data_IF_893376322926
#
_entry.id   IF_893376322926
#
_cell.length_a   1.000
_cell.length_b   1.000
_cell.length_c   1.000
_cell.angle_alpha   90.00
_cell.angle_beta   90.00
_cell.angle_gamma   90.00
#
_symmetry.space_group_name_H-M   'P 1'
#
loop_
_entity.id
_entity.type
_entity.pdbx_description
1 polymer ?
#
# COMPACT_ATOMS: atom_id res chain seq x y z
N UNK A 1 -19.35 -48.13 -16.68
CA UNK A 1 -19.53 -46.91 -15.51
C UNK A 1 -18.49 -46.28 -15.51
N UNK A 2 -18.35 -45.10 -15.99
CA UNK A 2 -17.17 -44.24 -15.84
C UNK A 2 -17.74 -43.05 -14.77
N UNK A 3 -16.64 -43.25 -13.63
CA UNK A 3 -16.55 -42.54 -12.22
C UNK A 3 -16.15 -41.13 -12.19
N UNK A 4 -17.40 -40.57 -12.31
CA UNK A 4 -17.37 -39.22 -12.09
C UNK A 4 -16.50 -38.56 -10.89
N UNK A 5 -14.89 -38.41 -11.25
CA UNK A 5 -14.05 -37.78 -10.00
C UNK A 5 -14.51 -36.19 -10.43
N UNK A 6 -15.74 -35.88 -9.70
CA UNK A 6 -15.60 -34.52 -9.43
C UNK A 6 -14.39 -34.07 -8.75
N UNK A 7 -13.06 -33.20 -9.16
CA UNK A 7 -12.00 -32.75 -8.90
C UNK A 7 -12.76 -31.85 -7.40
N UNK A 8 -12.13 -31.71 -6.46
CA UNK A 8 -12.56 -30.77 -5.23
C UNK A 8 -12.01 -29.90 -5.57
N UNK A 9 -13.15 -28.89 -6.15
CA UNK A 9 -12.36 -27.25 -5.89
C UNK A 9 -12.84 -27.15 -4.63
N UNK A 10 -11.42 -26.90 -4.06
CA UNK A 10 -10.91 -26.21 -3.10
C UNK A 10 -12.03 -24.57 -2.93
N UNK A 11 -12.60 -24.87 -2.09
CA UNK A 11 -13.12 -23.62 -1.44
C UNK A 11 -12.06 -22.57 -1.10
N UNK A 12 -12.35 -21.36 -1.68
CA UNK A 12 -11.50 -20.35 -1.77
C UNK A 12 -12.76 -19.63 -0.08
N UNK A 13 -12.71 -18.98 0.45
CA UNK A 13 -13.05 -18.47 1.44
C UNK A 13 -14.09 -17.86 0.73
N UNK A 14 -15.49 -18.18 1.42
CA UNK A 14 -16.71 -17.41 1.02
C UNK A 14 -16.92 -15.71 1.56
N UNK A 15 -18.04 -15.02 1.27
CA UNK A 15 -17.61 -13.82 1.72
C UNK A 15 -17.38 -13.74 3.08
N UNK A 16 -16.08 -12.89 3.55
CA UNK A 16 -15.77 -12.71 4.52
C UNK A 16 -16.82 -12.08 5.76
N UNK A 17 -16.68 -12.88 6.97
CA UNK A 17 -17.40 -12.86 7.95
C UNK A 17 -17.54 -11.08 8.39
N UNK A 18 -18.22 -10.14 8.91
CA UNK A 18 -17.97 -9.02 9.63
C UNK A 18 -16.99 -8.77 10.25
N UNK A 19 -16.23 -9.53 11.64
CA UNK A 19 -15.53 -9.45 11.87
C UNK A 19 -14.48 -9.56 11.44
N UNK A 20 -14.08 -10.48 10.74
CA UNK A 20 -12.73 -9.98 10.51
C UNK A 20 -12.58 -9.47 9.09
N UNK A 21 -13.41 -8.88 8.35
CA UNK A 21 -13.62 -8.00 7.57
C UNK A 21 -12.92 -6.74 8.39
N UNK A 22 -13.61 -5.93 9.42
CA UNK A 22 -13.32 -5.28 10.36
C UNK A 22 -11.92 -5.07 10.41
N UNK A 23 -11.07 -6.26 11.02
CA UNK A 23 -10.43 -6.16 11.77
C UNK A 23 -8.94 -6.03 10.84
N UNK A 24 -9.52 -6.22 9.20
CA UNK A 24 -8.87 -5.85 8.12
C UNK A 24 -8.72 -4.71 7.48
N UNK A 25 -9.54 -4.10 7.81
CA UNK A 25 -10.18 -2.19 7.58
C UNK A 25 -9.00 -1.85 8.46
N UNK A 26 -9.34 -2.14 10.26
CA UNK A 26 -8.17 -1.76 10.74
C UNK A 26 -6.78 -1.57 10.85
N UNK A 27 -6.46 -3.05 9.97
CA UNK A 27 -5.27 -2.92 10.10
C UNK A 27 -4.72 -2.24 8.85
N UNK A 28 -5.29 -1.61 7.12
CA UNK A 28 -5.16 -1.07 6.32
C UNK A 28 -4.78 0.64 7.06
N UNK A 29 -6.35 0.84 7.65
CA UNK A 29 -5.86 2.33 8.51
C UNK A 29 -5.07 2.50 9.21
N UNK A 30 -4.63 1.49 10.25
CA UNK A 30 -3.53 2.02 11.01
C UNK A 30 -2.43 1.65 9.88
N UNK A 31 -1.96 1.08 9.11
CA UNK A 31 -0.80 1.05 8.28
C UNK A 31 -0.94 2.45 7.45
N UNK A 32 -1.87 2.91 6.72
CA UNK A 32 -1.94 4.25 6.25
C UNK A 32 -1.35 5.30 7.38
N UNK A 33 -2.16 5.31 8.19
CA UNK A 33 -1.52 6.79 9.62
C UNK A 33 -0.27 6.43 9.94
N UNK A 34 0.05 4.82 10.27
CA UNK A 34 1.91 4.94 10.70
C UNK A 34 2.78 5.66 9.09
N UNK A 35 2.28 5.25 8.01
CA UNK A 35 3.17 5.98 6.91
C UNK A 35 3.22 7.37 7.13
N UNK A 36 2.00 7.88 7.52
CA UNK A 36 1.83 9.90 7.59
C UNK A 36 2.72 9.98 8.83
N UNK A 37 2.40 9.23 9.79
CA UNK A 37 3.63 9.71 11.10
C UNK A 37 4.80 9.55 10.76
N UNK A 38 5.33 8.50 10.37
CA UNK A 38 6.88 8.32 9.79
C UNK A 38 7.38 9.47 8.78
N UNK A 39 6.64 9.77 7.76
CA UNK A 39 6.83 11.27 7.10
C UNK A 39 7.03 12.12 7.69
N UNK A 40 5.94 12.86 9.12
CA UNK A 40 5.89 13.67 9.52
C UNK A 40 6.93 14.04 11.10
N UNK A 41 7.25 12.30 11.28
CA UNK A 41 8.65 12.82 12.16
C UNK A 41 9.56 13.13 11.51
N UNK A 42 9.39 12.54 9.60
CA UNK A 42 11.19 12.78 9.52
C UNK A 42 11.04 14.10 8.78
N UNK A 43 9.90 15.04 8.56
CA UNK A 43 10.15 16.58 8.25
C UNK A 43 9.93 17.35 9.50
N UNK A 44 9.53 16.96 10.54
CA UNK A 44 9.09 18.03 11.53
C UNK A 44 10.04 17.93 12.70
N UNK A 45 10.74 16.63 12.92
CA UNK A 45 11.97 16.19 14.08
C UNK A 45 12.64 15.74 13.64
N UNK A 46 13.72 16.04 14.60
CA UNK A 46 15.86 15.68 14.44
C UNK A 46 15.66 14.22 14.02
N UNK A 47 16.80 13.80 13.70
CA UNK A 47 16.85 12.00 14.20
C UNK A 47 17.29 11.72 15.47
N UNK A 48 16.59 10.54 15.36
CA UNK A 48 16.69 9.99 17.14
C UNK A 48 18.16 10.00 17.61
N UNK A 49 19.41 9.84 16.90
CA UNK A 49 20.89 9.51 17.33
C UNK A 49 21.24 11.21 17.53
N UNK A 50 20.54 12.33 17.09
CA UNK A 50 20.70 13.63 17.36
C UNK A 50 20.19 14.04 18.66
N UNK A 51 19.24 13.19 19.65
CA UNK A 51 19.06 13.49 20.84
C UNK A 51 19.75 13.03 22.26
N UNK A 52 20.57 14.05 22.40
CA UNK A 52 21.34 13.98 23.58
C UNK A 52 20.96 13.32 24.93
N UNK A 53 19.65 13.30 25.40
CA UNK A 53 18.85 12.59 26.26
C UNK A 53 18.05 12.07 25.78
N UNK A 54 17.78 10.50 26.16
CA UNK A 54 16.67 9.50 25.74
C UNK A 54 15.65 9.54 26.83
N UNK A 55 14.09 9.86 27.14
CA UNK A 55 13.46 9.34 27.55
C UNK A 55 12.27 7.87 27.19
N UNK A 56 11.84 7.33 27.67
CA UNK A 56 10.99 6.16 27.70
C UNK A 56 9.63 6.48 26.42
N UNK A 57 8.83 7.53 26.79
CA UNK A 57 8.37 8.76 26.39
C UNK A 57 8.87 9.02 24.58
N UNK A 58 9.71 9.40 24.49
CA UNK A 58 10.05 10.03 23.26
C UNK A 58 11.05 8.56 22.49
N UNK A 59 11.28 7.71 22.92
CA UNK A 59 12.08 6.46 22.38
C UNK A 59 10.87 5.62 22.10
N UNK A 60 9.69 5.35 22.94
CA UNK A 60 8.05 5.42 22.29
C UNK A 60 7.62 5.56 21.20
N UNK A 61 7.21 7.19 21.24
CA UNK A 61 7.07 8.06 19.91
C UNK A 61 7.88 7.77 18.79
N UNK A 62 9.35 7.93 18.89
CA UNK A 62 10.01 7.22 17.65
C UNK A 62 10.15 6.37 16.88
N UNK A 63 9.79 5.27 18.04
CA UNK A 63 9.25 3.75 17.30
C UNK A 63 8.30 3.39 17.21
N UNK A 64 6.98 4.93 17.62
CA UNK A 64 5.16 4.40 16.90
C UNK A 64 5.73 4.74 15.79
N UNK A 65 6.26 6.11 15.49
CA UNK A 65 6.40 6.67 14.24
C UNK A 65 7.28 6.52 13.20
N UNK A 66 8.08 5.45 13.23
CA UNK A 66 8.85 4.71 12.46
C UNK A 66 8.84 3.72 11.52
N UNK A 67 7.45 3.03 11.72
CA UNK A 67 6.85 2.26 10.79
C UNK A 67 6.47 2.30 9.67
N UNK A 68 7.17 3.29 8.95
CA UNK A 68 6.31 3.70 7.31
C UNK A 68 6.65 2.54 6.35
N UNK A 69 7.94 1.56 6.29
CA UNK A 69 8.33 0.95 5.16
C UNK A 69 7.20 -0.48 5.53
N UNK A 70 7.57 -0.53 7.04
CA UNK A 70 6.89 -2.06 7.53
C UNK A 70 5.43 -1.88 6.95
N UNK A 71 4.77 -0.80 7.22
CA UNK A 71 3.42 -0.28 6.79
C UNK A 71 2.91 -0.95 5.27
N UNK A 72 3.83 -0.41 4.43
CA UNK A 72 3.52 -0.94 3.13
C UNK A 72 3.88 -2.19 2.93
N UNK A 73 4.35 -2.70 3.64
CA UNK A 73 4.62 -4.24 3.71
C UNK A 73 3.07 -4.85 4.12
N UNK A 74 2.70 -4.59 5.15
CA UNK A 74 1.35 -4.75 5.52
C UNK A 74 0.25 -4.75 4.43
N UNK A 75 0.25 -3.54 3.46
CA UNK A 75 -0.72 -3.48 2.43
C UNK A 75 0.48 -4.73 1.30
N UNK A 76 1.41 -4.21 1.08
CA UNK A 76 1.22 -5.57 -0.23
C UNK A 76 0.87 -6.69 0.52
N UNK A 77 1.11 -7.58 1.84
CA UNK A 77 0.57 -8.52 1.90
C UNK A 77 -1.06 -8.51 1.84
N UNK A 78 -1.98 -7.51 2.49
CA UNK A 78 -3.24 -7.59 2.47
C UNK A 78 -4.05 -7.06 0.87
N UNK A 79 -3.21 -6.40 -0.15
CA UNK A 79 -3.38 -6.66 -1.87
C UNK A 79 -3.34 -7.67 -2.28
N UNK A 80 -2.19 -8.29 -1.79
CA UNK A 80 -2.24 -10.09 -2.68
C UNK A 80 -3.72 -10.71 -1.76
N UNK A 81 -3.64 -10.83 -0.95
CA UNK A 81 -4.69 -11.63 -0.32
C UNK A 81 -6.07 -10.94 -1.22
N UNK A 82 -6.85 -9.81 -0.98
CA UNK A 82 -7.67 -9.60 -1.73
C UNK A 82 -7.91 -9.70 -2.98
N UNK A 83 -6.48 -9.28 -3.82
CA UNK A 83 -6.72 -8.98 -5.33
C UNK A 83 -6.48 -10.45 -5.60
N UNK A 84 -5.24 -10.95 -5.49
CA UNK A 84 -4.59 -11.90 -5.93
C UNK A 84 -6.11 -13.47 -5.81
N UNK A 85 -6.53 -13.28 -4.39
CA UNK A 85 -7.76 -14.47 -4.03
C UNK A 85 -8.60 -13.92 -5.26
N UNK A 86 -9.08 -12.68 -5.47
CA UNK A 86 -9.79 -12.45 -6.38
C UNK A 86 -9.86 -12.99 -8.37
N UNK A 87 -8.37 -12.84 -8.11
CA UNK A 87 -7.68 -13.68 -9.48
C UNK A 87 -7.74 -14.96 -9.76
N UNK A 88 -7.43 -15.54 -8.33
CA UNK A 88 -7.61 -17.13 -8.75
C UNK A 88 -8.70 -17.13 -8.68
N UNK A 89 -9.86 -17.15 -7.77
CA UNK A 89 -11.37 -17.04 -7.77
C UNK A 89 -11.61 -17.14 -9.22
N UNK A 90 -11.43 -16.21 -9.81
CA UNK A 90 -12.28 -15.70 -11.35
C UNK A 90 -11.70 -16.62 -12.47
N UNK A 91 -9.78 -17.30 -12.15
CA UNK A 91 -9.47 -18.42 -13.17
C UNK A 91 -10.19 -19.27 -13.19
N UNK A 92 -10.13 -19.56 -11.60
CA UNK A 92 -10.73 -21.11 -11.37
C UNK A 92 -11.74 -21.34 -11.26
N UNK A 93 -12.77 -20.49 -11.47
CA UNK A 93 -14.31 -20.48 -12.00
C UNK A 93 -14.55 -20.40 -13.43
N UNK A 94 -13.30 -20.25 -14.36
CA UNK A 94 -13.69 -20.14 -16.00
C UNK A 94 -14.23 -18.46 -16.15
N UNK A 95 -14.19 -17.72 -14.94
CA UNK A 95 -15.08 -16.30 -15.75
C UNK A 95 -13.82 -15.15 -15.67
N UNK A 96 -12.65 -15.21 -15.95
CA UNK A 96 -11.27 -14.31 -16.61
C UNK A 96 -12.13 -13.29 -17.17
N UNK A 97 -12.09 -12.45 -17.02
CA UNK A 97 -11.53 -11.42 -18.04
C UNK A 97 -10.60 -10.24 -17.85
N UNK A 98 -9.62 -10.41 -18.47
CA UNK A 98 -8.73 -8.94 -18.47
C UNK A 98 -9.17 -7.89 -18.26
N UNK A 99 -10.12 -7.70 -19.43
CA UNK A 99 -11.23 -6.04 -19.36
C UNK A 99 -11.78 -5.90 -18.00
N UNK A 100 -12.54 -6.89 -17.47
CA UNK A 100 -13.34 -6.27 -16.49
C UNK A 100 -12.11 -6.12 -15.52
N UNK A 101 -10.98 -7.02 -15.33
CA UNK A 101 -10.47 -7.25 -14.11
C UNK A 101 -9.57 -5.84 -14.27
N UNK A 102 -8.81 -5.51 -15.31
CA UNK A 102 -8.24 -4.18 -15.35
C UNK A 102 -9.19 -2.89 -15.43
N UNK A 103 -10.22 -2.78 -15.69
CA UNK A 103 -11.23 -2.29 -15.12
C UNK A 103 -11.65 -1.69 -13.83
N UNK A 104 -12.09 -3.13 -13.27
CA UNK A 104 -11.40 -2.73 -12.01
C UNK A 104 -10.90 -2.09 -11.01
N UNK A 105 -9.73 -2.78 -11.76
CA UNK A 105 -8.16 -2.06 -10.80
C UNK A 105 -7.51 -0.70 -11.16
N UNK A 106 -7.80 -0.55 -12.25
CA UNK A 106 -7.57 0.91 -13.08
C UNK A 106 -8.54 2.00 -12.38
N UNK A 107 -9.76 1.95 -12.26
CA UNK A 107 -10.79 2.96 -11.50
C UNK A 107 -10.31 3.16 -10.60
N UNK A 108 -9.84 1.81 -9.53
CA UNK A 108 -9.66 2.47 -8.03
C UNK A 108 -8.72 3.48 -7.65
N UNK A 109 -7.74 2.81 -9.12
CA UNK A 109 -5.91 3.17 -9.00
C UNK A 109 -6.11 4.90 -9.04
N UNK A 110 -6.56 4.76 -10.45
CA UNK A 110 -6.55 6.78 -10.72
C UNK A 110 -7.28 7.47 -10.81
N UNK A 111 -8.83 7.15 -10.26
CA UNK A 111 -9.54 8.05 -9.08
C UNK A 111 -9.02 8.68 -7.96
N UNK A 112 -8.11 7.98 -7.43
CA UNK A 112 -7.51 8.80 -6.57
C UNK A 112 -5.88 9.46 -6.79
N UNK A 113 -4.88 8.61 -8.10
CA UNK A 113 -4.11 8.56 -8.52
C UNK A 113 -3.87 10.08 -9.37
N UNK A 114 -4.67 10.36 -10.07
CA UNK A 114 -5.03 11.58 -10.82
C UNK A 114 -5.03 12.75 -10.26
N UNK A 115 -5.98 13.22 -9.31
CA UNK A 115 -6.08 14.15 -8.10
C UNK A 115 -4.91 14.05 -6.82
N UNK A 116 -3.93 12.47 -6.45
CA UNK A 116 -2.90 12.98 -6.40
C UNK A 116 -1.65 13.82 -6.76
N UNK A 117 -1.40 13.47 -8.09
CA UNK A 117 -0.20 14.03 -9.09
C UNK A 117 -0.67 15.54 -9.06
N UNK A 118 -2.25 15.67 -9.41
CA UNK A 118 -2.52 17.01 -10.18
C UNK A 118 -2.30 18.01 -8.68
N UNK A 119 -2.49 17.66 -7.43
CA UNK A 119 -3.00 18.42 -6.31
C UNK A 119 -1.65 18.12 -5.78
N UNK A 120 -1.03 17.85 -5.50
CA UNK A 120 0.77 17.43 -5.37
C UNK A 120 1.50 18.59 -6.38
N UNK A 121 1.25 18.21 -7.23
CA UNK A 121 1.85 19.19 -8.52
C UNK A 121 1.60 20.63 -8.25
N UNK A 122 0.17 20.96 -7.69
CA UNK A 122 -0.08 22.53 -7.93
C UNK A 122 0.19 22.90 -6.54
N UNK A 123 0.48 22.15 -5.10
CA UNK A 123 0.97 22.59 -3.91
C UNK A 123 2.45 22.91 -3.62
N UNK A 124 3.40 22.06 -4.64
CA UNK A 124 4.80 22.12 -5.17
C UNK A 124 4.99 23.05 -5.63
N UNK A 125 4.29 23.29 -6.89
CA UNK A 125 3.94 24.48 -7.64
C UNK A 125 3.91 26.12 -7.03
N UNK A 126 3.12 26.27 -6.25
CA UNK A 126 3.07 27.37 -4.60
C UNK A 126 3.98 27.51 -4.47
N UNK A 127 4.39 26.23 -3.61
CA UNK A 127 5.13 26.49 -2.24
C UNK A 127 6.70 26.55 -3.22
N UNK A 128 6.96 26.52 -4.17
CA UNK A 128 8.27 26.69 -5.03
C UNK A 128 8.24 27.78 -5.13
N UNK A 129 7.56 28.65 -5.31
CA UNK A 129 7.18 30.44 -5.47
C UNK A 129 7.11 30.87 -4.54
N UNK A 130 6.84 30.67 -3.11
CA UNK A 130 6.90 31.42 -1.98
C UNK A 130 8.11 31.38 -1.31
N UNK A 131 8.55 32.79 -0.86
CA UNK A 131 9.69 33.22 -0.05
C UNK A 131 10.04 32.44 0.87
N UNK A 132 11.76 32.41 0.86
CA UNK A 132 12.01 31.46 1.89
C UNK A 132 12.24 29.69 1.79
N UNK A 133 11.26 29.17 0.67
CA UNK A 133 11.10 27.62 1.00
C UNK A 133 12.02 26.99 0.06
N UNK A 134 12.99 27.74 -0.50
CA UNK A 134 13.48 27.00 -1.45
C UNK A 134 14.93 25.72 -0.68
N UNK A 135 15.30 26.15 0.26
CA UNK A 135 16.06 24.70 1.02
C UNK A 135 14.91 23.31 0.95
N UNK A 136 13.89 23.79 0.70
CA UNK A 136 12.76 22.66 1.33
C UNK A 136 12.97 21.98 -0.18
N UNK A 137 12.31 22.63 -0.97
CA UNK A 137 12.11 22.06 -2.31
C UNK A 137 13.89 22.16 -3.39
N UNK A 138 15.02 22.19 -2.73
CA UNK A 138 15.77 21.81 -3.56
C UNK A 138 16.41 20.50 -3.43
N UNK A 139 15.89 19.95 -1.86
CA UNK A 139 16.63 18.66 -1.49
C UNK A 139 17.46 18.76 -0.45
N UNK A 140 17.41 20.14 0.49
CA UNK A 140 18.17 20.56 1.49
C UNK A 140 17.73 20.57 2.92
N UNK A 141 16.31 20.21 3.08
CA UNK A 141 16.27 20.23 4.32
C UNK A 141 16.24 19.70 5.35
N UNK A 142 17.37 18.74 4.96
CA UNK A 142 17.47 17.34 6.02
C UNK A 142 16.65 16.38 6.14
N UNK A 143 15.50 16.26 5.40
CA UNK A 143 14.19 15.06 5.14
C UNK A 143 15.15 14.16 4.77
N UNK A 144 14.51 12.88 4.99
CA UNK A 144 14.94 11.69 4.03
C UNK A 144 13.67 11.53 3.17
N UNK A 145 12.58 11.62 3.10
CA UNK A 145 11.77 11.44 2.34
C UNK A 145 12.10 12.36 1.35
N UNK A 146 12.81 13.68 1.75
CA UNK A 146 12.87 14.37 -0.17
C UNK A 146 14.07 14.93 -0.12
N UNK A 147 15.05 13.72 -0.15
CA UNK A 147 16.83 14.36 -0.61
C UNK A 147 16.83 13.93 -2.04
N UNK A 148 15.99 15.09 -2.68
CA UNK A 148 16.34 15.29 -4.07
C UNK A 148 15.73 16.59 -4.23
N UNK A 149 15.97 16.98 -5.65
CA UNK A 149 15.70 18.42 -5.89
C UNK A 149 14.05 18.59 -7.06
N UNK A 150 12.87 18.76 -6.03
CA UNK A 150 11.51 18.71 -6.55
C UNK A 150 11.70 19.53 -8.28
N UNK A 151 12.55 20.87 -8.03
CA UNK A 151 12.09 21.44 -9.82
C UNK A 151 12.76 20.82 -10.85
N UNK A 152 13.67 19.33 -10.27
CA UNK A 152 14.29 18.95 -11.90
C UNK A 152 13.08 17.46 -11.92
N UNK A 153 12.34 17.25 -10.91
CA UNK A 153 10.59 16.23 -11.58
C UNK A 153 9.54 16.66 -11.29
N UNK A 154 9.81 17.65 -10.97
CA UNK A 154 7.91 18.76 -11.32
C UNK A 154 7.80 18.79 -13.07
N UNK A 155 7.82 17.86 -13.93
CA UNK A 155 7.89 17.60 -14.88
C UNK A 155 6.68 17.13 -16.03
N UNK A 156 6.16 17.46 -17.15
CA UNK A 156 5.43 16.91 -17.73
C UNK A 156 5.54 14.89 -17.96
N UNK A 157 6.97 14.85 -18.47
CA UNK A 157 7.80 13.60 -18.43
C UNK A 157 7.50 12.71 -17.16
N UNK A 158 7.90 13.29 -15.87
CA UNK A 158 7.82 13.06 -14.77
C UNK A 158 6.19 12.89 -14.20
N UNK A 159 5.05 13.30 -14.53
CA UNK A 159 4.11 13.42 -14.66
C UNK A 159 3.42 11.93 -15.44
N UNK A 160 3.66 12.00 -16.28
CA UNK A 160 3.36 11.11 -17.40
C UNK A 160 3.53 9.48 -17.25
N UNK A 161 5.34 9.68 -16.29
CA UNK A 161 5.85 8.46 -16.28
C UNK A 161 4.94 7.95 -14.83
N UNK A 162 4.80 8.83 -13.65
CA UNK A 162 4.15 8.27 -12.52
C UNK A 162 2.57 7.75 -13.09
N UNK A 163 1.76 9.03 -14.01
CA UNK A 163 0.52 8.04 -14.66
C UNK A 163 0.19 6.96 -14.93
N UNK A 164 1.48 6.32 -15.55
CA UNK A 164 1.57 5.03 -16.35
C UNK A 164 2.43 4.11 -14.92
N UNK A 165 2.38 4.76 -13.60
CA UNK A 165 3.21 3.86 -12.97
C UNK A 165 4.60 3.09 -13.27
N UNK A 166 5.22 3.90 -13.58
CA UNK A 166 6.99 3.68 -13.81
C UNK A 166 7.93 4.17 -13.38
N UNK A 167 7.19 4.65 -11.64
CA UNK A 167 8.27 5.09 -11.08
C UNK A 167 9.49 3.92 -10.50
N UNK A 168 10.30 3.76 -10.60
CA UNK A 168 11.37 2.25 -9.96
C UNK A 168 11.32 1.26 -11.01
N UNK A 169 10.74 1.63 -12.30
CA UNK A 169 10.52 0.06 -13.27
C UNK A 169 12.01 1.16 -14.51
N UNK A 170 12.58 0.04 -14.36
CA UNK A 170 13.82 -0.14 -15.49
C UNK A 170 13.45 -0.35 -16.89
N UNK A 171 13.82 0.67 -17.40
CA UNK A 171 13.64 1.36 -19.31
C UNK A 171 14.38 1.06 -19.77
N UNK A 172 14.82 0.11 -20.65
CA UNK A 172 15.79 -0.50 -21.72
C UNK A 172 16.33 0.91 -22.26
N UNK A 173 17.92 1.23 -21.81
CA UNK A 173 18.81 2.14 -22.62
C UNK A 173 18.67 3.38 -21.56
N UNK A 174 17.87 3.11 -20.77
CA UNK A 174 18.17 4.43 -19.45
C UNK A 174 18.69 4.21 -18.53
N UNK A 175 19.47 5.13 -17.43
CA UNK A 175 19.65 4.63 -16.48
C UNK A 175 18.79 4.52 -15.58
N UNK A 176 19.38 3.49 -14.37
CA UNK A 176 18.58 3.29 -13.28
C UNK A 176 18.63 4.47 -12.35
N UNK A 177 17.15 4.68 -12.36
CA UNK A 177 16.50 5.99 -11.63
C UNK A 177 16.30 7.25 -12.26
N UNK A 178 15.76 6.69 -13.42
CA UNK A 178 15.60 8.08 -14.65
C UNK A 178 13.97 8.26 -14.52
N UNK A 179 12.74 7.76 -13.86
CA UNK A 179 11.90 7.53 -13.19
C UNK A 179 11.60 8.08 -11.77
N UNK A 180 11.78 9.08 -11.51
CA UNK A 180 11.59 9.38 -9.65
C UNK A 180 10.18 10.38 -9.40
N UNK A 181 9.60 9.61 -8.58
CA UNK A 181 8.15 10.31 -7.94
C UNK A 181 7.61 12.25 -8.82
N UNK A 182 6.57 12.31 -8.83
CA UNK A 182 6.70 13.18 -9.63
C UNK A 182 6.42 14.42 -8.51
N UNK A 183 7.14 15.70 -8.94
CA UNK A 183 7.25 16.23 -7.62
C UNK A 183 7.44 15.97 -6.48
N UNK A 184 7.10 16.59 -4.96
CA UNK A 184 7.35 15.81 -3.58
C UNK A 184 6.91 14.57 -3.25
N UNK A 185 6.19 13.67 -4.04
CA UNK A 185 5.48 12.51 -3.95
C UNK A 185 6.12 11.40 -3.90
N UNK A 186 7.16 11.61 -3.08
CA UNK A 186 8.03 10.11 -2.74
C UNK A 186 7.24 8.99 -2.59
N UNK A 187 6.39 8.89 -1.81
CA UNK A 187 5.25 8.20 -1.42
C UNK A 187 4.32 6.97 -2.49
N UNK A 188 4.58 7.43 -3.65
CA UNK A 188 3.93 6.84 -4.46
C UNK A 188 4.70 5.59 -5.29
N UNK A 189 5.79 5.33 -4.98
CA UNK A 189 6.85 4.72 -5.49
C UNK A 189 6.26 3.06 -4.88
N UNK A 190 5.52 2.93 -3.96
CA UNK A 190 4.41 1.48 -3.50
C UNK A 190 3.81 1.40 -5.08
N UNK A 191 3.26 2.05 -5.23
CA UNK A 191 2.10 2.20 -6.08
C UNK A 191 2.54 1.17 -7.89
N UNK A 192 3.73 1.85 -7.73
CA UNK A 192 4.46 0.92 -8.83
C UNK A 192 4.29 -0.50 -9.03
N UNK A 193 5.16 -0.74 -7.77
CA UNK A 193 5.51 -2.14 -7.23
C UNK A 193 4.12 -2.62 -7.24
N UNK A 194 2.90 -2.54 -6.94
CA UNK A 194 1.57 -2.55 -6.56
C UNK A 194 1.08 -2.85 -7.92
N UNK A 195 1.04 -1.77 -9.01
CA UNK A 195 0.32 -2.24 -10.40
C UNK A 195 1.48 -3.14 -11.14
N UNK A 196 2.34 -3.02 -10.74
CA UNK A 196 3.65 -3.94 -11.15
C UNK A 196 3.23 -5.80 -11.17
N UNK A 197 2.97 -5.93 -9.42
CA UNK A 197 1.88 -7.30 -9.00
C UNK A 197 0.58 -7.72 -9.99
N UNK A 198 -0.34 -6.31 -9.72
CA UNK A 198 -1.54 -6.63 -10.85
C UNK A 198 -1.62 -6.82 -11.99
N UNK A 199 -0.19 -6.90 -13.23
CA UNK A 199 -0.08 -7.20 -13.98
C UNK A 199 0.74 -8.75 -14.39
N UNK A 200 1.50 -8.95 -13.15
CA UNK A 200 2.64 -10.13 -13.14
C UNK A 200 2.07 -11.33 -12.84
N UNK A 201 1.18 -10.99 -11.62
CA UNK A 201 0.37 -12.34 -10.92
C UNK A 201 -0.76 -13.10 -11.67
N UNK A 202 -1.43 -12.12 -12.50
CA UNK A 202 -2.55 -13.53 -13.20
C UNK A 202 -1.50 -13.96 -14.58
N UNK A 203 -0.83 -13.83 -15.07
CA UNK A 203 0.30 -13.98 -16.12
C UNK A 203 0.63 -15.22 -15.08
N UNK A 204 1.74 -14.98 -13.83
CA UNK A 204 1.75 -16.49 -13.67
C UNK A 204 1.08 -16.97 -13.13
N UNK A 205 -0.63 -16.53 -12.73
CA UNK A 205 -1.44 -17.81 -12.57
C UNK A 205 -1.84 -18.28 -13.64
N UNK A 206 -1.64 -18.24 -15.06
CA UNK A 206 -2.02 -18.59 -16.21
C UNK A 206 -0.94 -19.75 -16.70
N UNK A 207 0.61 -19.13 -16.45
CA UNK A 207 1.32 -19.88 -16.01
C UNK A 207 1.14 -20.75 -15.59
N UNK A 208 0.65 -21.30 -14.07
CA UNK A 208 0.46 -22.72 -13.66
C UNK A 208 -0.87 -23.32 -13.75
N UNK A 209 -1.68 -22.58 -14.62
CA UNK A 209 -2.80 -23.12 -14.57
C UNK A 209 -3.36 -24.45 -15.59
N UNK A 210 -3.62 -25.66 -15.13
CA UNK A 210 -4.04 -26.98 -15.39
C UNK A 210 -4.98 -26.56 -16.33
N UNK A 211 -4.72 -27.56 -17.74
CA UNK A 211 -5.28 -27.38 -18.88
C UNK A 211 -4.84 -26.17 -19.88
N UNK A 212 -4.00 -25.54 -19.80
CA UNK A 212 -3.41 -24.05 -20.81
C UNK A 212 -2.39 -25.48 -21.65
N UNK A 213 -2.88 -24.59 -23.02
CA UNK A 213 -1.69 -25.13 -23.92
C UNK A 213 -0.40 -25.02 -24.01
N UNK A 214 -0.12 -25.54 -24.05
CA UNK A 214 1.92 -25.05 -24.73
C UNK A 214 1.94 -24.20 -24.99
N UNK A 215 1.18 -22.98 -26.14
CA UNK A 215 1.51 -21.98 -26.49
C UNK A 215 1.05 -20.67 -25.18
N UNK A 216 0.22 -21.00 -24.85
CA UNK A 216 -0.20 -20.14 -23.60
C UNK A 216 0.59 -20.18 -22.47
N UNK A 217 1.64 -21.37 -22.15
CA UNK A 217 2.49 -21.04 -20.85
C UNK A 217 4.12 -21.05 -21.43
N UNK A 218 4.05 -20.89 -22.90
CA UNK A 218 5.42 -20.38 -23.74
C UNK A 218 5.11 -18.43 -23.38
N UNK A 219 4.19 -18.13 -24.04
CA UNK A 219 3.48 -16.98 -23.94
C UNK A 219 3.70 -15.88 -22.55
N UNK A 220 3.13 -16.79 -21.72
CA UNK A 220 3.42 -16.84 -20.16
C UNK A 220 4.50 -16.33 -19.15
N UNK A 221 5.52 -17.66 -20.08
CA UNK A 221 6.76 -17.76 -19.13
C UNK A 221 7.45 -16.71 -19.97
N UNK A 222 7.74 -15.91 -20.88
CA UNK A 222 7.94 -14.93 -21.72
C UNK A 222 7.73 -13.45 -21.11
N UNK A 223 5.74 -13.34 -20.99
CA UNK A 223 5.24 -12.46 -20.38
C UNK A 223 6.36 -12.23 -18.66
N UNK A 224 6.40 -13.05 -18.01
CA UNK A 224 6.67 -12.94 -16.95
C UNK A 224 8.62 -12.69 -17.00
N UNK A 225 9.25 -13.06 -17.85
CA UNK A 225 10.65 -12.80 -18.05
C UNK A 225 10.98 -11.57 -18.33
N UNK A 226 9.80 -11.39 -19.01
CA UNK A 226 9.93 -9.81 -19.67
C UNK A 226 9.62 -8.63 -18.49
N UNK A 227 8.30 -8.70 -17.82
CA UNK A 227 7.54 -8.16 -16.72
C UNK A 227 8.83 -7.79 -15.46
N UNK A 228 9.80 -9.39 -15.63
CA UNK A 228 10.61 -9.46 -14.42
C UNK A 228 11.83 -8.22 -14.72
N UNK A 229 12.34 -8.74 -15.44
CA UNK A 229 13.01 -7.80 -16.14
C UNK A 229 12.85 -6.18 -16.47
N UNK A 230 11.72 -6.13 -16.96
CA UNK A 230 11.61 -4.78 -16.10
C UNK A 230 11.21 -3.82 -14.99
N UNK A 231 10.81 -4.90 -14.18
CA UNK A 231 10.62 -4.29 -12.43
C UNK A 231 11.61 -4.00 -11.71
N UNK A 232 12.43 -5.43 -12.67
CA UNK A 232 14.12 -5.36 -11.91
C UNK A 232 14.19 -5.67 -10.12
N UNK A 233 14.96 -6.41 -9.59
CA UNK A 233 15.42 -7.57 -8.41
C UNK A 233 14.60 -6.85 -7.60
N UNK A 234 14.37 -6.03 -6.92
CA UNK A 234 13.68 -5.20 -5.86
C UNK A 234 12.30 -5.40 -6.04
N UNK A 235 11.46 -4.90 -7.32
CA UNK A 235 10.26 -5.21 -7.46
C UNK A 235 9.65 -6.84 -7.21
N UNK A 236 10.78 -7.61 -8.05
CA UNK A 236 10.30 -9.04 -8.06
C UNK A 236 10.52 -9.45 -6.34
N UNK A 237 11.69 -9.20 -5.54
CA UNK A 237 11.67 -10.05 -4.52
C UNK A 237 10.67 -9.25 -3.59
N UNK A 238 10.15 -8.12 -3.28
CA UNK A 238 9.11 -7.54 -2.53
C UNK A 238 8.22 -8.17 -3.27
N UNK A 239 7.77 -8.36 -4.46
CA UNK A 239 6.71 -9.58 -4.57
C UNK A 239 6.37 -10.76 -3.98
N UNK A 240 7.42 -11.17 -3.50
CA UNK A 240 7.43 -12.27 -2.75
C UNK A 240 6.45 -11.96 -1.20
N UNK A 241 6.61 -10.66 -0.57
CA UNK A 241 5.16 -10.43 -0.15
C UNK A 241 3.86 -10.16 -0.13
N UNK A 242 3.31 -9.92 -1.29
CA UNK A 242 2.14 -9.93 -1.76
C UNK A 242 1.64 -11.22 -1.96
N UNK A 243 2.59 -11.97 -2.64
CA UNK A 243 2.50 -13.34 -2.83
C UNK A 243 2.03 -14.13 -1.72
N UNK A 244 2.73 -13.66 -0.28
CA UNK A 244 2.54 -14.43 0.90
C UNK A 244 0.98 -14.15 1.05
N UNK A 245 0.61 -13.34 1.31
CA UNK A 245 -1.06 -12.54 1.01
C UNK A 245 -1.98 -13.11 0.15
N UNK A 246 -1.58 -13.63 -1.42
CA UNK A 246 -2.27 -14.34 -2.08
C UNK A 246 -2.24 -15.81 -1.82
N UNK A 247 -1.51 -16.38 -0.92
CA UNK A 247 -1.36 -17.76 -0.62
C UNK A 247 -2.24 -18.41 0.43
N UNK A 248 -2.62 -17.53 1.28
CA UNK A 248 -3.48 -17.04 2.58
C UNK A 248 -5.12 -17.99 1.48
N UNK A 249 -5.07 -17.89 0.37
CA UNK A 249 -6.46 -18.15 -0.37
C UNK A 249 -6.40 -19.99 -0.19
N UNK A 250 -5.24 -20.34 -0.10
CA UNK A 250 -4.98 -21.99 -0.31
C UNK A 250 -4.99 -22.37 1.26
N UNK A 251 -4.40 -21.67 2.25
CA UNK A 251 -4.23 -22.41 3.79
C UNK A 251 -5.59 -22.74 4.02
N UNK A 252 -5.38 -23.68 5.00
CA UNK A 252 -6.83 -24.60 5.17
C UNK A 252 -7.37 -23.81 6.71
N UNK A 253 -8.52 -24.21 7.08
CA UNK A 253 -9.07 -23.36 7.72
C UNK A 253 -8.38 -23.37 9.14
N UNK A 254 -8.32 -22.07 10.34
CA UNK A 254 -7.01 -22.74 10.90
C UNK A 254 -8.19 -23.39 12.13
N UNK A 255 -7.22 -24.81 12.66
CA UNK A 255 -8.06 -26.19 13.48
C UNK A 255 -8.48 -25.82 15.02
N UNK A 256 -8.90 -24.74 15.11
CA UNK A 256 -9.22 -23.89 17.16
C UNK A 256 -10.56 -24.41 17.00
N UNK A 257 -10.92 -25.25 17.72
CA UNK A 257 -12.16 -25.81 17.83
C UNK A 257 -12.88 -25.01 18.96
N UNK A 258 -11.37 -24.76 20.35
CA UNK A 258 -12.08 -24.26 21.36
C UNK A 258 -11.93 -22.75 21.28
N UNK A 259 -13.05 -22.06 21.94
CA UNK A 259 -12.48 -20.29 22.24
C UNK A 259 -11.19 -19.70 22.75
N UNK A 260 -10.39 -20.53 24.43
CA UNK A 260 -9.45 -20.33 24.63
C UNK A 260 -8.22 -20.34 23.30
N UNK A 261 -8.32 -21.42 22.32
CA UNK A 261 -7.24 -21.74 21.23
C UNK A 261 -7.26 -20.76 20.29
N UNK A 262 -8.01 -19.86 20.19
CA UNK A 262 -8.40 -19.02 19.10
C UNK A 262 -8.08 -17.69 19.67
N UNK A 263 -8.32 -17.39 21.32
CA UNK A 263 -7.37 -16.98 21.85
C UNK A 263 -5.95 -16.52 21.98
N UNK A 264 -5.35 -17.47 22.20
CA UNK A 264 -4.16 -17.38 22.17
C UNK A 264 -3.46 -17.54 20.87
N UNK A 265 -4.05 -18.11 19.88
CA UNK A 265 -3.32 -17.71 18.29
C UNK A 265 -3.64 -16.44 17.86
N UNK A 266 -4.61 -15.62 18.32
CA UNK A 266 -4.83 -14.20 17.89
C UNK A 266 -3.13 -13.87 18.65
N UNK A 267 -3.22 -13.50 20.26
CA UNK A 267 -2.00 -13.31 20.70
C UNK A 267 -0.68 -13.72 20.45
N UNK A 268 -0.63 -15.02 20.30
CA UNK A 268 0.90 -14.91 19.33
C UNK A 268 1.03 -14.81 18.04
N UNK A 269 -0.22 -14.24 17.06
CA UNK A 269 0.16 -13.91 16.19
C UNK A 269 0.29 -12.49 16.11
N UNK A 270 0.17 -11.60 17.05
CA UNK A 270 0.27 -10.56 17.54
C UNK A 270 1.52 -9.86 17.78
N UNK A 271 1.93 -11.15 19.23
CA UNK A 271 3.67 -11.17 19.45
C UNK A 271 4.40 -11.72 18.53
N UNK A 272 4.19 -12.45 17.22
CA UNK A 272 4.92 -12.55 16.27
C UNK A 272 5.25 -11.75 14.92
N UNK A 273 3.63 -10.63 14.86
CA UNK A 273 3.50 -9.30 14.26
C UNK A 273 4.62 -8.03 14.54
N UNK A 274 4.24 -7.86 16.46
CA UNK A 274 5.16 -7.30 16.71
C UNK A 274 6.47 -7.54 17.10
N UNK A 275 7.00 -8.65 16.81
CA UNK A 275 8.63 -8.99 16.68
C UNK A 275 8.84 -8.92 15.48
N UNK A 276 8.35 -9.01 14.06
CA UNK A 276 8.65 -8.81 12.98
C UNK A 276 8.40 -7.58 12.80
N UNK A 277 7.95 -6.58 13.68
CA UNK A 277 7.81 -4.83 13.21
C UNK A 277 9.48 -4.50 13.62
N UNK A 278 9.64 -4.78 14.83
CA UNK A 278 10.99 -4.98 15.66
C UNK A 278 11.97 -5.06 14.86
N UNK A 279 12.34 -6.54 14.53
CA UNK A 279 13.14 -7.13 13.73
C UNK A 279 13.71 -6.47 12.19
N UNK A 280 12.58 -6.30 11.54
CA UNK A 280 12.69 -5.48 10.12
C UNK A 280 13.06 -3.82 10.31
N UNK A 281 12.82 -2.93 11.49
CA UNK A 281 13.32 -1.88 12.10
C UNK A 281 14.70 -1.93 12.27
N UNK A 282 15.24 -2.60 12.80
CA UNK A 282 17.21 -3.29 13.09
C UNK A 282 17.42 -3.35 11.73
N UNK A 283 17.07 -4.48 10.85
CA UNK A 283 18.27 -4.96 9.93
C UNK A 283 17.70 -4.24 8.45
N UNK A 284 16.64 -3.67 8.41
CA UNK A 284 16.19 -3.01 7.52
C UNK A 284 16.70 -3.37 5.96
N UNK A 285 16.39 -4.81 5.81
CA UNK A 285 17.01 -5.54 4.73
C UNK A 285 15.52 -6.48 3.90
N UNK A 286 15.95 -6.56 2.35
CA UNK A 286 14.91 -7.39 2.20
C UNK A 286 14.39 -8.32 2.78
N UNK A 287 15.04 -9.41 3.32
CA UNK A 287 15.23 -10.56 4.08
C UNK A 287 14.29 -10.20 5.59
N UNK A 288 14.42 -8.53 6.08
CA UNK A 288 13.68 -8.68 7.07
C UNK A 288 12.12 -8.32 6.46
N UNK A 289 11.86 -7.44 5.74
CA UNK A 289 10.74 -7.46 5.11
C UNK A 289 10.13 -8.48 4.78
N UNK A 290 10.81 -9.69 4.60
CA UNK A 290 9.47 -11.15 4.26
C UNK A 290 9.28 -12.01 5.12
N UNK A 291 10.04 -11.63 6.52
CA UNK A 291 9.98 -11.97 7.60
C UNK A 291 8.73 -11.51 8.11
N UNK A 292 8.68 -10.06 7.68
CA UNK A 292 7.55 -9.16 8.57
C UNK A 292 6.29 -9.92 7.74
N UNK A 293 6.52 -9.95 6.11
CA UNK A 293 5.54 -10.24 5.22
C UNK A 293 5.21 -11.83 5.93
N UNK A 294 5.62 -12.71 6.16
CA UNK A 294 5.00 -14.22 7.02
C UNK A 294 4.34 -14.02 8.11
N UNK A 295 4.36 -12.80 9.04
CA UNK A 295 4.00 -12.09 10.40
C UNK A 295 2.77 -11.78 9.99
N UNK A 296 2.82 -11.00 9.44
CA UNK A 296 1.54 -10.32 8.65
C UNK A 296 0.63 -11.05 8.18
N UNK A 297 0.88 -12.34 7.12
CA UNK A 297 0.40 -13.44 6.61
C UNK A 297 -0.24 -14.15 7.73
N UNK A 298 0.30 -14.34 8.50
CA UNK A 298 0.33 -15.38 9.83
C UNK A 298 -0.89 -14.49 10.77
N UNK A 299 -1.03 -13.19 11.16
CA UNK A 299 -1.92 -12.54 11.34
C UNK A 299 -2.91 -12.45 11.12
N UNK A 300 -3.27 -12.18 9.29
CA UNK A 300 -3.85 -12.11 8.78
C UNK A 300 -5.03 -13.45 8.19
N UNK A 301 -4.26 -14.61 8.54
CA UNK A 301 -4.93 -16.11 8.20
C UNK A 301 -5.80 -16.62 9.82
N UNK A 302 -4.73 -16.05 10.88
CA UNK A 302 -5.70 -16.29 12.01
C UNK A 302 -6.57 -15.38 12.11
N UNK A 303 -6.44 -14.08 12.44
CA UNK A 303 -8.05 -13.25 12.21
C UNK A 303 -9.21 -13.82 11.37
N UNK A 304 -8.67 -14.41 10.22
CA UNK A 304 -9.89 -14.57 9.30
C UNK A 304 -10.76 -15.49 9.83
N UNK A 305 -10.29 -16.50 11.15
CA UNK A 305 -10.39 -17.54 11.05
C UNK A 305 -11.14 -17.69 12.49
N UNK A 306 -10.38 -16.78 13.50
CA UNK A 306 -10.15 -17.03 14.88
C UNK A 306 -11.23 -15.09 15.78
N UNK A 307 -11.01 -14.46 15.08
CA UNK A 307 -11.85 -13.58 15.33
C UNK A 307 -13.42 -13.41 14.89
N UNK A 308 -14.01 -14.19 15.87
CA UNK A 308 -15.40 -14.64 15.72
C UNK A 308 -15.90 -13.64 17.09
N UNK A 309 -15.69 -12.77 17.72
CA UNK A 309 -15.94 -12.12 18.51
C UNK A 309 -16.94 -11.01 18.02
N UNK A 310 -18.32 -10.41 18.99
CA UNK A 310 -18.87 -9.29 18.63
C UNK A 310 -18.18 -8.16 18.65
N UNK A 311 -18.24 -7.17 17.55
CA UNK A 311 -17.45 -5.72 17.70
C UNK A 311 -17.88 -4.89 18.70
N UNK A 312 -17.56 -3.48 19.25
CA UNK A 312 -18.20 -2.62 19.55
C UNK A 312 -18.96 -1.91 18.33
N UNK A 313 -19.28 -1.17 18.38
CA UNK A 313 -20.07 -0.15 16.99
C UNK A 313 -18.74 0.83 17.00
N UNK A 314 -18.25 1.22 17.81
CA UNK A 314 -17.51 2.55 17.85
C UNK A 314 -16.13 1.75 16.82
N UNK A 315 -15.71 0.44 17.16
CA UNK A 315 -14.48 -0.22 16.60
C UNK A 315 -14.84 -0.11 14.88
N UNK A 316 -15.98 -0.76 14.76
CA UNK A 316 -16.35 -0.92 13.59
C UNK A 316 -16.43 0.05 12.69
N UNK A 317 -16.90 1.28 13.08
CA UNK A 317 -17.08 2.92 12.48
C UNK A 317 -15.55 3.17 12.15
N UNK A 318 -14.86 3.17 13.27
CA UNK A 318 -13.88 4.04 13.11
C UNK A 318 -12.85 3.15 12.02
N UNK A 319 -12.88 1.62 12.25
CA UNK A 319 -12.04 0.67 11.52
C UNK A 319 -12.49 1.05 9.88
N UNK A 320 -13.92 0.92 9.85
CA UNK A 320 -14.46 1.16 7.96
C UNK A 320 -13.93 2.29 7.82
N UNK A 321 -14.14 3.86 8.40
CA UNK A 321 -14.26 5.10 8.38
C UNK A 321 -12.51 4.92 8.04
N UNK A 322 -11.25 4.60 8.84
CA UNK A 322 -10.22 4.78 8.25
C UNK A 322 -9.99 3.77 7.41
N UNK A 323 -10.24 3.11 7.28
CA UNK A 323 -9.88 2.01 5.82
C UNK A 323 -10.61 2.40 4.12
N UNK A 324 -11.77 3.45 4.31
CA UNK A 324 -12.43 3.79 2.91
C UNK A 324 -11.40 5.19 2.69
N UNK A 325 -10.78 5.93 3.67
CA UNK A 325 -9.47 7.13 3.02
C UNK A 325 -8.44 6.65 2.98
N UNK A 326 -7.93 5.58 3.87
CA UNK A 326 -6.56 4.73 3.85
C UNK A 326 -6.05 5.56 2.33
N UNK A 327 -6.17 4.92 1.19
CA UNK A 327 -5.62 5.49 0.08
C UNK A 327 -5.17 6.36 -0.31
N UNK A 328 -6.60 7.61 -0.15
CA UNK A 328 -6.33 8.61 -0.13
C UNK A 328 -5.41 9.74 0.34
N UNK A 329 -4.83 9.39 1.72
CA UNK A 329 -4.68 9.96 2.87
C UNK A 329 -2.84 9.12 2.41
N UNK A 330 -2.82 7.85 2.15
CA UNK A 330 -1.73 7.89 1.56
C UNK A 330 -1.36 8.85 -0.08
N UNK A 331 -1.68 8.94 -0.80
CA UNK A 331 -1.44 9.55 -2.09
C UNK A 331 -1.19 10.77 -2.10
N UNK A 332 -2.10 11.52 -0.99
CA UNK A 332 -2.01 13.12 -0.38
C UNK A 332 -1.17 13.79 0.52
N UNK A 333 -0.96 12.84 1.40
CA UNK A 333 -0.34 13.59 2.65
C UNK A 333 1.02 14.12 2.47
N UNK A 334 1.97 13.47 1.16
CA UNK A 334 3.61 13.92 1.54
C UNK A 334 3.86 15.38 0.75
N UNK A 335 3.19 15.78 -0.07
CA UNK A 335 3.04 16.90 -1.08
C UNK A 335 2.68 18.10 0.00
N UNK A 336 1.03 17.67 1.11
CA UNK A 336 0.40 18.83 2.00
C UNK A 336 1.68 18.69 2.57
N UNK A 337 2.04 17.78 3.44
CA UNK A 337 3.24 17.91 4.47
C UNK A 337 4.48 19.02 3.97
N UNK A 338 4.73 18.43 3.26
CA UNK A 338 5.85 19.22 2.34
C UNK A 338 5.83 21.06 1.98
N UNK A 339 4.52 20.64 1.72
CA UNK A 339 4.05 22.44 1.67
C UNK A 339 3.51 23.42 2.88
N UNK A 340 2.99 22.88 3.73
CA UNK A 340 2.92 22.62 5.33
C UNK A 340 4.48 23.05 6.31
N UNK A 341 5.07 22.74 5.99
CA UNK A 341 6.94 22.40 6.34
C UNK A 341 7.17 23.84 5.47
N UNK A 342 7.34 23.76 4.25
CA UNK A 342 7.97 24.96 4.01
C UNK A 342 7.57 26.36 4.07
N UNK A 343 6.27 26.33 3.62
CA UNK A 343 5.27 27.58 3.80
C UNK A 343 4.95 28.50 5.35
N UNK A 344 5.12 27.40 5.95
CA UNK A 344 5.06 27.90 7.74
C UNK A 344 6.61 27.61 8.38
N UNK A 345 7.91 27.71 7.17
CA UNK A 345 8.74 27.58 7.54
C UNK A 345 9.29 26.82 9.10
N UNK A 346 8.77 25.94 8.90
CA UNK A 346 8.57 24.95 10.28
C UNK A 346 10.29 24.15 10.37
N UNK A 347 10.85 24.48 10.90
CA UNK A 347 12.13 23.76 11.53
C UNK A 347 12.26 21.86 11.62
N UNK A 348 12.93 21.48 11.56
CA UNK A 348 12.93 19.86 12.01
C UNK A 348 13.67 20.40 13.74
N UNK A 349 12.70 20.04 14.67
CA UNK A 349 12.72 20.63 16.36
C UNK A 349 13.12 19.23 17.21
N UNK A 350 13.55 19.38 18.13
CA UNK A 350 13.84 18.75 19.58
C UNK A 350 12.60 18.44 20.14
N UNK A 351 12.53 16.83 20.36
CA UNK A 351 11.09 16.24 20.92
C UNK A 351 11.03 17.49 22.16
N UNK A 352 10.00 17.90 21.97
CA UNK A 352 9.10 18.78 22.93
C UNK A 352 7.94 19.15 23.14
N UNK A 353 6.64 19.55 23.97
CA UNK A 353 5.51 19.59 23.63
C UNK A 353 5.03 20.82 23.33
N UNK A 354 5.84 21.64 22.81
CA UNK A 354 5.57 22.79 21.58
C UNK A 354 5.55 21.92 20.38
N UNK A 355 6.59 20.88 19.98
CA UNK A 355 6.73 20.08 18.69
C UNK A 355 6.10 19.60 18.72
N UNK A 356 5.34 18.42 19.58
CA UNK A 356 4.35 17.64 19.63
C UNK A 356 3.34 18.36 19.02
N UNK A 357 2.60 19.49 19.65
CA UNK A 357 1.34 20.53 19.42
C UNK A 357 1.50 20.85 18.13
N UNK A 358 2.66 21.11 17.56
CA UNK A 358 2.96 21.78 15.97
C UNK A 358 2.87 20.49 15.19
N UNK A 359 3.10 19.26 15.12
CA UNK A 359 3.29 17.94 14.54
C UNK A 359 1.49 17.92 14.84
N UNK A 360 0.93 17.85 15.72
CA UNK A 360 -0.56 17.32 15.97
C UNK A 360 -1.40 18.22 15.05
N UNK A 361 -0.97 19.52 14.91
CA UNK A 361 -1.81 20.44 14.26
C UNK A 361 -1.28 20.37 12.66
N UNK A 362 -0.57 20.05 12.20
CA UNK A 362 -0.02 19.59 11.04
C UNK A 362 -0.50 18.40 10.34
N UNK A 363 -0.54 17.03 11.28
CA UNK A 363 -0.94 15.85 11.65
C UNK A 363 -2.93 16.17 11.01
N UNK A 364 -3.72 16.96 12.09
CA UNK A 364 -4.57 16.73 11.92
C UNK A 364 -4.81 17.30 10.34
N UNK A 365 -4.46 18.52 9.91
CA UNK A 365 -4.45 19.72 8.69
C UNK A 365 -4.63 18.58 7.39
N UNK A 366 -3.46 17.55 7.31
CA UNK A 366 -3.49 17.04 6.82
C UNK A 366 -4.28 15.78 6.50
N UNK A 367 -5.63 15.35 7.55
CA UNK A 367 -6.01 14.36 7.68
C UNK A 367 -7.02 14.91 7.14
N UNK A 368 -7.80 16.16 7.78
CA UNK A 368 -8.63 16.76 7.16
C UNK A 368 -9.03 16.99 5.63
N UNK A 369 -7.07 17.59 5.25
CA UNK A 369 -7.45 17.14 3.27
C UNK A 369 -7.55 16.23 2.49
N UNK A 370 -6.65 14.91 3.55
CA UNK A 370 -6.76 13.56 2.66
C UNK A 370 -8.07 13.40 2.76
N UNK A 371 -9.22 13.69 3.92
CA UNK A 371 -10.81 13.34 4.11
C UNK A 371 -11.66 14.29 2.99
N UNK A 372 -11.55 15.85 2.31
CA UNK A 372 -11.98 15.99 1.15
C UNK A 372 -11.76 15.56 0.55
N UNK A 373 -10.14 15.21 -0.14
CA UNK A 373 -9.68 14.46 -1.63
C UNK A 373 -10.65 13.40 -1.39
N UNK A 374 -10.83 12.47 -0.18
CA UNK A 374 -11.69 11.15 -0.65
C UNK A 374 -13.31 11.35 -0.75
N UNK A 375 -13.70 12.37 -0.31
CA UNK A 375 -15.43 12.77 0.02
C UNK A 375 -15.35 13.26 -2.11
N UNK A 376 -13.90 14.14 -2.77
CA UNK A 376 -14.81 14.58 -3.88
C UNK A 376 -14.19 13.71 -4.89
N UNK A 377 -12.96 12.89 -4.81
CA UNK A 377 -12.94 11.88 -5.47
C UNK A 377 -12.98 10.15 -5.34
N UNK A 378 -12.32 9.67 -4.11
CA UNK A 378 -12.40 8.17 -3.94
C UNK A 378 -13.34 7.46 -3.48
N UNK A 379 -14.66 8.60 -3.19
CA UNK A 379 -15.81 8.22 -2.41
C UNK A 379 -16.48 7.62 -3.53
N UNK A 380 -16.26 8.34 -5.17
CA UNK A 380 -16.89 8.20 -6.32
C UNK A 380 -16.65 7.06 -7.18
N UNK A 381 -15.08 6.48 -6.69
CA UNK A 381 -15.06 5.04 -7.64
C UNK A 381 -16.04 3.99 -8.44
N UNK A 382 -16.49 3.69 -7.49
CA UNK A 382 -18.34 3.24 -8.11
C UNK A 382 -19.25 3.61 -9.37
N UNK A 383 -19.21 4.92 -9.12
CA UNK A 383 -19.92 6.09 -9.97
C UNK A 383 -19.12 5.77 -11.36
N UNK A 384 -17.38 6.32 -11.14
CA UNK A 384 -16.70 6.47 -12.08
C UNK A 384 -16.51 5.13 -13.05
N UNK A 385 -16.53 3.77 -12.13
CA UNK A 385 -16.53 2.69 -12.86
C UNK A 385 -18.15 2.25 -14.01
N UNK A 386 -19.24 2.56 -13.05
CA UNK A 386 -20.12 2.53 -13.70
C UNK A 386 -20.43 2.98 -15.41
N UNK A 387 -19.48 4.56 -15.46
CA UNK A 387 -20.05 5.23 -16.28
C UNK A 387 -18.93 4.77 -17.34
N UNK A 388 -17.51 4.23 -17.16
CA UNK A 388 -16.59 3.60 -17.77
C UNK A 388 -16.88 2.22 -18.56
N UNK A 389 -17.60 1.79 -17.83
CA UNK A 389 -17.97 -0.04 -18.27
C UNK A 389 -18.50 -0.35 -19.68
N UNK A 390 -19.57 0.55 -19.93
CA UNK A 390 -19.80 1.08 -21.26
C UNK A 390 -19.04 0.73 -22.23
N UNK A 391 -17.87 1.31 -22.20
CA UNK A 391 -17.04 1.94 -23.22
C UNK A 391 -15.76 0.60 -22.94
N UNK A 392 -15.57 0.07 -22.49
CA UNK A 392 -14.65 -1.07 -22.13
C UNK A 392 -15.33 -2.15 -22.22
N UNK A 393 -16.20 -2.63 -21.84
CA UNK A 393 -17.02 -4.13 -21.48
C UNK A 393 -17.67 -4.10 -23.06
N UNK A 394 -18.39 -3.24 -23.83
CA UNK A 394 -18.93 -3.39 -24.92
C UNK A 394 -20.90 -2.92 -24.32
N UNK A 395 -21.60 -2.37 -25.26
CA UNK A 395 -23.05 -2.02 -24.51
C UNK A 395 -23.96 -3.21 -24.35
N UNK A 396 -23.50 -4.01 -24.99
CA UNK A 396 -24.18 -5.55 -24.47
C UNK A 396 -23.92 -6.16 -23.56
N UNK A 397 -22.52 -5.98 -22.34
CA UNK A 397 -22.28 -7.14 -21.55
C UNK A 397 -22.29 -5.91 -20.12
N UNK A 398 -22.93 -4.76 -20.28
CA UNK A 398 -23.24 -3.54 -19.05
C UNK A 398 -24.35 -3.89 -18.64
#
# INVERSE_FOLDING_TARGET
MPRNRKAAVTHGPGPLGEGPSVHLDALRGFAAFCVVLNHLRDALFVDYEAIARHNPFTSAAYLASSLGRQSVMVFFVLSGYLVGGSVLRSVGSGSWSWRAYLLARLSRLYVVLLPALLLGGALDWLGMHMPGTEAVYSGNSGMHALAFNVHRVLTWQMLAANALFLPTIRLPGMAPYLVLPFGSNGALWSLGYEFSYYLGFPILVFLLARGQSWKMRILSCLGLLTWGWLAGLNIVLLGLTWLMGALITFLPAFPARRPWTRGHAIVLALVLFGAGLVESKWLGSIPSDLVLGLAVTALIWVTLHCATAPLPAFYVHTARRAAHSSYTLYAVHLPMLIFLKATLHLPRAYPGWHAYLVGAAVLATIVLYAQLVYEAFEKNTDRVRRWIRPYVMGRRAA
#
